data_IF_173051312996
#
_entry.id   IF_173051312996
#
_cell.length_a   1.000
_cell.length_b   1.000
_cell.length_c   1.000
_cell.angle_alpha   90.00
_cell.angle_beta   90.00
_cell.angle_gamma   90.00
#
_symmetry.space_group_name_H-M   'P 1'
#
loop_
_entity.id
_entity.type
_entity.pdbx_description
1 polymer ?
#
# COMPACT_ATOMS: atom_id res chain seq x y z
N UNK A 1 -31.70 52.61 -40.29
CA UNK A 1 -32.23 52.32 -38.93
C UNK A 1 -31.84 50.83 -38.44
N UNK A 2 -30.73 50.52 -37.64
CA UNK A 2 -30.30 51.19 -36.58
C UNK A 2 -30.69 50.61 -35.20
N UNK A 3 -30.04 49.91 -34.51
CA UNK A 3 -30.17 49.66 -33.20
C UNK A 3 -31.10 48.53 -32.51
N UNK A 4 -30.79 47.55 -32.26
CA UNK A 4 -30.08 47.17 -30.25
C UNK A 4 -30.38 45.76 -30.21
N UNK A 5 -28.77 45.11 -30.25
CA UNK A 5 -28.65 43.60 -29.76
C UNK A 5 -27.86 44.74 -28.90
N UNK A 6 -27.94 44.24 -27.57
CA UNK A 6 -27.08 44.26 -26.04
C UNK A 6 -27.65 44.51 -24.57
N UNK A 7 -28.34 44.51 -24.38
CA UNK A 7 -28.18 44.99 -22.78
C UNK A 7 -29.05 43.97 -21.34
N UNK A 8 -28.91 42.65 -21.99
CA UNK A 8 -29.44 41.82 -21.02
C UNK A 8 -28.28 40.42 -20.31
N UNK A 9 -26.69 41.20 -20.42
CA UNK A 9 -25.99 40.42 -19.54
C UNK A 9 -25.26 41.11 -18.26
N UNK A 10 -25.69 42.66 -18.14
CA UNK A 10 -25.01 42.92 -16.71
C UNK A 10 -25.92 43.66 -15.23
N UNK A 11 -26.39 43.06 -15.58
CA UNK A 11 -27.67 42.96 -14.13
C UNK A 11 -27.54 41.43 -12.88
N UNK A 12 -26.63 40.39 -12.80
CA UNK A 12 -26.45 39.20 -12.44
C UNK A 12 -25.58 39.07 -11.69
N UNK A 13 -24.36 40.06 -12.14
CA UNK A 13 -23.29 39.63 -11.45
C UNK A 13 -22.64 40.62 -10.24
N UNK A 14 -24.30 41.60 -9.62
CA UNK A 14 -23.74 42.61 -8.52
C UNK A 14 -24.34 42.10 -7.22
N UNK A 15 -25.00 41.08 -7.25
CA UNK A 15 -26.03 40.26 -6.44
C UNK A 15 -25.14 38.90 -4.62
N UNK A 16 -23.93 39.04 -5.80
CA UNK A 16 -23.50 38.14 -4.59
C UNK A 16 -22.14 38.40 -4.04
N UNK A 17 -21.99 39.78 -3.66
CA UNK A 17 -21.12 40.00 -2.74
C UNK A 17 -21.59 40.89 -1.70
N UNK A 18 -22.70 40.85 -1.05
CA UNK A 18 -23.32 41.69 0.08
C UNK A 18 -24.39 40.24 1.11
N UNK A 19 -23.69 39.24 0.95
CA UNK A 19 -23.40 38.30 2.35
C UNK A 19 -22.16 38.41 3.12
N UNK A 20 -21.73 39.57 3.37
CA UNK A 20 -20.74 39.85 4.33
C UNK A 20 -21.76 39.69 6.11
N UNK A 21 -21.06 39.29 6.90
CA UNK A 21 -21.03 39.27 8.38
C UNK A 21 -22.20 39.91 8.97
N UNK A 22 -22.98 39.17 9.75
CA UNK A 22 -23.54 39.79 11.17
C UNK A 22 -23.68 38.06 11.95
N UNK A 23 -23.65 38.54 13.16
CA UNK A 23 -24.14 37.73 14.20
C UNK A 23 -23.66 36.15 14.73
N UNK A 24 -22.66 35.99 15.95
CA UNK A 24 -23.02 36.58 17.21
C UNK A 24 -21.72 36.35 17.89
N UNK A 25 -21.59 37.56 18.26
CA UNK A 25 -20.01 37.59 19.75
C UNK A 25 -21.14 37.03 21.04
N UNK A 26 -20.43 35.97 21.35
CA UNK A 26 -20.79 35.62 22.85
C UNK A 26 -19.77 35.92 23.70
N UNK A 27 -19.82 36.46 25.04
CA UNK A 27 -19.55 37.40 25.65
C UNK A 27 -18.30 35.91 26.39
N UNK A 28 -17.32 35.96 26.96
CA UNK A 28 -16.76 35.14 28.22
C UNK A 28 -15.67 35.96 28.77
N UNK A 29 -16.22 36.30 30.09
CA UNK A 29 -15.45 36.95 31.04
C UNK A 29 -14.44 36.49 31.73
N UNK A 30 -13.37 36.53 31.67
CA UNK A 30 -12.39 36.35 33.80
C UNK A 30 -12.04 35.29 33.37
N UNK A 31 -10.44 35.41 33.12
CA UNK A 31 -9.72 35.22 34.07
C UNK A 31 -7.95 34.51 33.42
N UNK A 32 -7.10 35.89 33.47
CA UNK A 32 -5.50 35.51 32.81
C UNK A 32 -4.81 35.21 34.07
N UNK A 33 -4.26 33.73 33.80
CA UNK A 33 -3.10 33.94 35.02
C UNK A 33 -1.35 33.60 34.00
N UNK A 34 -1.09 34.84 34.56
CA UNK A 34 0.20 35.31 34.00
C UNK A 34 1.52 34.60 34.63
N UNK A 35 1.61 33.70 34.03
CA UNK A 35 3.01 32.99 34.51
C UNK A 35 3.73 32.58 33.34
N UNK A 36 4.87 33.00 33.68
CA UNK A 36 6.22 33.42 32.90
C UNK A 36 6.88 32.44 31.83
N UNK A 37 7.04 32.96 31.05
CA UNK A 37 8.20 33.44 30.20
C UNK A 37 9.44 32.96 30.97
N UNK A 38 10.34 31.66 31.00
CA UNK A 38 11.42 31.67 31.46
C UNK A 38 12.17 30.08 31.28
N UNK A 39 12.76 29.79 30.63
CA UNK A 39 14.20 30.01 30.24
C UNK A 39 14.94 29.67 29.35
N UNK A 40 15.96 30.65 29.02
CA UNK A 40 16.72 30.71 27.95
C UNK A 40 17.90 29.04 28.17
N UNK A 41 18.10 28.36 26.73
CA UNK A 41 19.31 27.86 26.66
C UNK A 41 20.65 27.70 27.71
N UNK A 42 21.26 26.62 27.35
CA UNK A 42 22.60 26.13 27.37
C UNK A 42 23.10 24.53 27.60
N UNK A 43 23.83 24.17 26.53
CA UNK A 43 24.55 22.81 26.82
C UNK A 43 23.81 21.91 26.01
N UNK A 44 24.16 21.66 24.70
CA UNK A 44 25.59 20.54 24.16
C UNK A 44 26.01 19.45 24.92
N UNK A 45 25.99 18.71 23.50
CA UNK A 45 26.51 17.62 23.61
C UNK A 45 26.50 16.13 24.92
N UNK A 46 26.03 15.12 24.24
CA UNK A 46 26.21 13.68 24.24
C UNK A 46 25.75 12.31 23.33
N UNK A 47 26.78 12.16 22.21
CA UNK A 47 26.59 10.55 21.86
C UNK A 47 27.91 10.26 22.59
N UNK A 48 27.72 9.10 22.28
CA UNK A 48 27.32 7.31 22.39
C UNK A 48 27.63 6.74 23.37
N UNK A 49 27.17 5.35 23.11
CA UNK A 49 27.82 3.96 23.81
C UNK A 49 27.30 3.10 24.44
N UNK A 50 27.03 1.56 24.30
CA UNK A 50 26.80 0.24 25.32
C UNK A 50 25.49 -0.34 25.24
N UNK A 51 25.13 -1.36 24.93
CA UNK A 51 25.24 -2.54 24.77
C UNK A 51 24.92 -3.22 26.16
N UNK A 52 24.21 -3.67 26.55
CA UNK A 52 23.52 -4.55 27.58
C UNK A 52 22.40 -5.55 27.54
N UNK A 53 22.76 -7.08 27.49
CA UNK A 53 22.11 -7.97 26.97
C UNK A 53 20.78 -8.10 27.96
N UNK A 54 19.59 -8.47 27.84
CA UNK A 54 18.58 -8.93 28.96
C UNK A 54 18.24 -10.48 28.00
N UNK A 55 19.30 -11.06 28.54
CA UNK A 55 18.72 -12.90 29.10
C UNK A 55 17.66 -13.01 29.97
N UNK A 56 16.40 -13.26 29.59
CA UNK A 56 15.10 -13.55 30.65
C UNK A 56 14.75 -15.22 30.23
N UNK A 57 15.47 -16.19 30.86
CA UNK A 57 15.25 -17.08 30.84
C UNK A 57 14.68 -17.93 31.81
N UNK A 58 13.09 -18.84 32.36
CA UNK A 58 12.98 -18.64 33.62
C UNK A 58 11.48 -19.55 33.70
N UNK A 59 11.55 -20.82 33.59
CA UNK A 59 10.62 -21.87 34.25
C UNK A 59 9.17 -22.37 33.00
N UNK A 60 9.68 -23.48 32.45
CA UNK A 60 8.79 -24.27 32.36
C UNK A 60 8.33 -25.33 33.62
N UNK A 61 7.06 -25.42 33.63
CA UNK A 61 7.07 -26.72 34.31
C UNK A 61 6.73 -28.27 33.88
N UNK A 62 7.95 -29.22 33.53
CA UNK A 62 7.86 -30.73 33.27
C UNK A 62 6.61 -31.51 33.93
N UNK A 63 6.04 -32.32 32.62
CA UNK A 63 5.01 -33.35 33.48
C UNK A 63 5.02 -34.63 32.55
N UNK A 64 5.63 -35.82 33.54
CA UNK A 64 6.25 -36.89 32.86
C UNK A 64 5.11 -37.75 31.96
N UNK A 65 5.70 -38.77 31.37
CA UNK A 65 5.36 -39.63 30.52
C UNK A 65 4.77 -40.90 30.95
N UNK A 66 4.68 -41.80 29.55
CA UNK A 66 4.27 -42.94 29.58
C UNK A 66 3.00 -43.67 30.05
N UNK A 67 2.50 -44.77 29.96
CA UNK A 67 2.81 -46.23 28.23
C UNK A 67 1.97 -46.27 27.07
N UNK A 68 3.00 -46.98 26.06
CA UNK A 68 1.79 -47.58 25.03
C UNK A 68 1.18 -47.93 25.28
N UNK A 69 -0.24 -48.91 24.36
CA UNK A 69 -0.11 -49.56 23.78
C UNK A 69 -0.95 -49.67 22.21
N UNK A 70 -0.66 -50.88 22.07
CA UNK A 70 -0.66 -51.44 20.18
C UNK A 70 -2.21 -51.62 19.60
N UNK A 71 -2.73 -51.18 18.66
CA UNK A 71 -3.09 -51.81 17.39
C UNK A 71 -3.49 -51.41 16.11
N UNK A 72 -3.10 -52.40 15.30
CA UNK A 72 -3.36 -52.36 13.74
C UNK A 72 -4.26 -52.35 13.38
N UNK A 73 -4.66 -51.37 12.47
CA UNK A 73 -6.14 -51.75 11.09
C UNK A 73 -6.29 -50.64 10.39
N UNK A 74 -5.59 -50.56 9.11
CA UNK A 74 -5.80 -50.72 7.82
C UNK A 74 -7.17 -50.15 7.45
N UNK A 75 -7.15 -48.88 6.96
CA UNK A 75 -7.97 -48.89 5.92
C UNK A 75 -7.38 -47.47 5.23
N UNK A 76 -6.34 -48.03 4.25
CA UNK A 76 -6.30 -46.81 2.41
C UNK A 76 -7.30 -46.97 1.22
N UNK A 77 -8.22 -46.12 0.77
CA UNK A 77 -9.13 -46.18 0.26
C UNK A 77 -7.94 -45.42 -1.24
N UNK A 78 -7.94 -46.74 -2.10
CA UNK A 78 -7.24 -46.21 -3.25
C UNK A 78 -8.64 -46.57 -4.61
N UNK A 79 -9.75 -46.27 -4.62
CA UNK A 79 -10.91 -46.22 -5.77
C UNK A 79 -9.79 -46.27 -6.96
N UNK A 80 -9.10 -47.64 -7.70
CA UNK A 80 -8.62 -48.17 -8.95
C UNK A 80 -9.57 -47.47 -10.02
N UNK A 81 -9.18 -46.84 -10.53
CA UNK A 81 -9.33 -47.36 -12.08
C UNK A 81 -8.09 -48.01 -12.87
N UNK A 82 -8.04 -48.91 -13.07
CA UNK A 82 -6.41 -49.78 -14.34
C UNK A 82 -6.93 -48.99 -16.07
N UNK A 83 -5.92 -48.84 -16.45
CA UNK A 83 -5.44 -48.93 -17.99
C UNK A 83 -4.30 -49.48 -18.02
N UNK A 84 -4.46 -50.72 -18.07
CA UNK A 84 -2.67 -51.27 -18.91
C UNK A 84 -3.36 -52.36 -20.05
N UNK A 85 -2.46 -51.86 -20.91
CA UNK A 85 -2.91 -52.64 -22.60
C UNK A 85 -2.04 -51.92 -23.30
N UNK A 86 -0.88 -52.85 -23.79
CA UNK A 86 -0.29 -52.56 -25.18
C UNK A 86 1.11 -51.82 -25.53
N UNK A 87 2.07 -52.70 -25.30
CA UNK A 87 2.98 -52.13 -25.90
C UNK A 87 3.18 -51.89 -27.51
N UNK A 88 4.25 -51.04 -27.89
CA UNK A 88 4.61 -50.76 -29.55
C UNK A 88 5.63 -49.96 -29.28
N UNK A 89 7.56 -50.22 -30.02
CA UNK A 89 8.01 -49.64 -29.75
C UNK A 89 8.55 -48.46 -30.96
N UNK A 90 8.47 -47.72 -30.59
CA UNK A 90 9.53 -46.69 -31.66
C UNK A 90 10.76 -45.74 -30.93
N UNK A 91 11.72 -46.10 -30.99
CA UNK A 91 13.15 -45.31 -31.18
C UNK A 91 13.04 -44.37 -32.02
N UNK A 92 13.11 -42.77 -31.74
CA UNK A 92 13.06 -41.68 -32.27
C UNK A 92 13.75 -41.01 -31.39
N UNK A 93 15.32 -40.77 -32.03
CA UNK A 93 16.01 -39.95 -31.82
C UNK A 93 15.76 -38.52 -32.22
N UNK A 94 14.92 -37.71 -31.18
CA UNK A 94 14.95 -36.38 -31.34
C UNK A 94 16.21 -35.60 -30.47
N UNK A 95 16.37 -34.37 -31.28
CA UNK A 95 17.52 -33.50 -31.11
C UNK A 95 17.53 -32.81 -29.43
N UNK A 96 18.44 -32.92 -29.09
CA UNK A 96 18.73 -31.72 -28.05
C UNK A 96 18.28 -30.56 -28.36
N UNK A 97 17.72 -29.49 -27.03
CA UNK A 97 18.11 -28.15 -26.62
C UNK A 97 16.63 -27.64 -27.50
N UNK A 98 15.42 -27.42 -26.03
CA UNK A 98 14.61 -26.32 -26.15
C UNK A 98 14.42 -26.70 -24.86
N UNK A 99 14.70 -26.03 -23.62
CA UNK A 99 13.59 -25.72 -22.67
C UNK A 99 12.63 -25.08 -22.48
N UNK A 100 11.44 -25.61 -22.20
CA UNK A 100 10.57 -24.76 -22.20
C UNK A 100 10.09 -23.35 -21.36
N UNK A 101 11.23 -24.01 -19.84
CA UNK A 101 10.83 -23.16 -18.88
C UNK A 101 12.01 -22.10 -18.69
N UNK A 102 12.68 -21.81 -19.75
CA UNK A 102 13.11 -20.29 -20.10
C UNK A 102 12.34 -19.51 -20.76
N UNK A 103 11.47 -20.49 -21.91
CA UNK A 103 10.56 -19.41 -23.04
C UNK A 103 9.70 -18.38 -21.83
N UNK A 104 9.36 -19.30 -21.31
CA UNK A 104 7.65 -18.59 -20.26
C UNK A 104 8.22 -17.71 -19.05
N UNK A 105 9.34 -17.98 -18.51
CA UNK A 105 9.99 -16.58 -17.65
C UNK A 105 10.34 -15.48 -18.31
N UNK A 106 11.11 -15.73 -19.50
CA UNK A 106 11.54 -14.10 -20.38
C UNK A 106 9.88 -13.45 -21.00
N UNK A 107 9.04 -14.32 -20.69
CA UNK A 107 7.67 -13.96 -21.19
C UNK A 107 6.98 -13.22 -19.70
N UNK A 108 7.33 -13.86 -18.78
CA UNK A 108 6.41 -13.53 -17.86
C UNK A 108 7.26 -12.18 -17.01
N UNK A 109 8.73 -11.70 -17.83
CA UNK A 109 8.96 -10.67 -17.01
C UNK A 109 9.14 -9.45 -18.41
N UNK A 110 8.78 -9.79 -19.13
CA UNK A 110 8.26 -9.07 -20.03
C UNK A 110 6.54 -8.32 -19.79
N UNK A 111 6.04 -8.97 -19.44
CA UNK A 111 4.52 -8.75 -18.92
C UNK A 111 4.62 -8.05 -17.62
N UNK A 112 5.21 -8.61 -16.60
CA UNK A 112 5.92 -7.90 -15.41
C UNK A 112 6.22 -6.54 -15.89
N UNK A 113 7.30 -5.75 -16.20
CA UNK A 113 7.93 -4.74 -16.42
C UNK A 113 6.80 -3.86 -16.91
N UNK A 114 5.73 -4.21 -18.36
CA UNK A 114 4.92 -3.79 -18.55
C UNK A 114 3.43 -3.07 -17.89
N UNK A 115 3.39 -4.08 -16.60
CA UNK A 115 2.51 -4.12 -15.46
C UNK A 115 2.81 -3.06 -14.45
N UNK A 116 4.00 -3.48 -14.64
CA UNK A 116 5.00 -1.72 -13.71
C UNK A 116 4.77 -0.75 -13.78
N UNK A 117 4.96 0.14 -15.00
CA UNK A 117 4.68 0.72 -15.99
C UNK A 117 3.23 1.21 -15.88
N UNK A 118 2.50 0.36 -16.16
CA UNK A 118 1.24 0.77 -15.76
C UNK A 118 0.63 0.99 -14.48
N UNK A 119 1.06 0.35 -13.46
CA UNK A 119 1.16 0.32 -11.80
C UNK A 119 1.54 2.02 -11.90
N UNK A 120 2.47 2.12 -12.11
CA UNK A 120 3.02 3.80 -11.76
C UNK A 120 2.46 4.64 -12.02
N UNK A 121 1.90 4.64 -13.52
CA UNK A 121 1.20 5.56 -13.90
C UNK A 121 0.04 5.74 -13.31
N UNK A 122 -0.74 4.67 -12.66
CA UNK A 122 -1.91 4.69 -12.08
C UNK A 122 -1.22 5.04 -10.63
N UNK A 123 -0.66 4.74 -10.01
CA UNK A 123 -0.48 5.91 -8.81
C UNK A 123 0.10 7.15 -8.90
N UNK A 124 0.32 7.66 -10.00
CA UNK A 124 0.25 9.24 -10.47
C UNK A 124 -0.47 9.99 -10.61
N UNK A 125 -1.81 8.91 -11.49
CA UNK A 125 -3.14 9.53 -11.50
C UNK A 125 -3.83 9.05 -10.27
N UNK A 126 -3.53 8.56 -8.96
CA UNK A 126 -4.13 8.63 -8.19
C UNK A 126 -3.62 9.74 -7.44
N UNK A 127 -2.22 10.02 -7.24
CA UNK A 127 -1.81 11.59 -6.69
C UNK A 127 -2.77 12.53 -7.15
N UNK A 128 -2.54 13.28 -8.64
CA UNK A 128 -3.10 14.12 -9.17
C UNK A 128 -4.41 14.32 -8.79
N UNK A 129 -5.15 13.06 -8.97
CA UNK A 129 -6.53 13.23 -8.54
C UNK A 129 -7.04 13.02 -7.34
N UNK A 130 -5.87 13.28 -6.13
CA UNK A 130 -6.40 12.35 -4.69
C UNK A 130 -7.67 13.19 -4.22
N UNK A 131 -7.53 14.23 -4.93
CA UNK A 131 -8.49 15.78 -4.27
C UNK A 131 -10.05 14.87 -4.41
N UNK A 132 -10.31 14.90 -5.76
CA UNK A 132 -11.85 14.39 -6.47
C UNK A 132 -11.85 12.67 -5.81
N UNK A 133 -11.01 12.51 -5.95
CA UNK A 133 -11.07 10.44 -5.53
C UNK A 133 -11.84 10.81 -3.97
N UNK A 134 -10.92 11.45 -3.06
CA UNK A 134 -11.48 11.08 -1.76
C UNK A 134 -12.76 12.13 -1.08
N UNK A 135 -13.32 13.20 -2.25
CA UNK A 135 -14.62 13.71 -2.25
C UNK A 135 -15.36 12.75 -2.69
N UNK A 136 -15.08 11.94 -3.57
CA UNK A 136 -16.21 11.15 -4.09
C UNK A 136 -16.77 9.87 -3.26
N UNK A 137 -15.89 9.51 -2.84
CA UNK A 137 -15.39 8.00 -2.20
C UNK A 137 -14.93 7.97 -0.66
N UNK A 138 -13.93 8.61 -0.34
CA UNK A 138 -13.71 8.63 0.68
C UNK A 138 -12.25 7.88 0.53
N UNK A 139 -11.98 6.99 1.76
CA UNK A 139 -11.00 6.29 2.20
C UNK A 139 -10.97 4.78 1.14
N UNK A 140 -12.35 4.31 0.80
CA UNK A 140 -12.80 3.16 -0.01
C UNK A 140 -12.26 3.46 -1.61
N UNK A 141 -12.22 4.71 -1.88
CA UNK A 141 -11.72 4.59 -3.55
C UNK A 141 -10.43 4.87 -3.83
N UNK A 142 -9.57 4.96 -2.51
CA UNK A 142 -8.24 5.18 -2.42
C UNK A 142 -7.82 3.72 -2.28
N UNK A 143 -8.74 2.80 -1.55
CA UNK A 143 -8.66 1.65 -1.89
C UNK A 143 -8.51 0.78 -2.86
N UNK A 144 -9.68 0.94 -3.47
CA UNK A 144 -10.25 0.56 -4.79
C UNK A 144 -8.96 0.74 -5.60
N UNK A 145 -8.42 2.44 -6.14
CA UNK A 145 -7.29 2.65 -6.49
C UNK A 145 -5.74 1.52 -6.38
N UNK A 146 -5.79 1.65 -4.80
CA UNK A 146 -4.17 0.87 -4.12
C UNK A 146 -4.24 -0.65 -4.60
N UNK A 147 -5.71 -1.28 -5.50
CA UNK A 147 -5.83 -2.42 -5.48
C UNK A 147 -5.92 -3.78 -4.42
N UNK A 148 -6.45 -2.72 -3.30
CA UNK A 148 -6.76 -3.81 -2.10
C UNK A 148 -8.09 -3.92 -2.14
N UNK A 149 -9.05 -3.10 -3.00
CA UNK A 149 -10.26 -3.57 -2.62
C UNK A 149 -10.56 -3.80 -4.25
N UNK A 150 -11.47 -4.68 -4.93
CA UNK A 150 -11.29 -5.22 -6.29
C UNK A 150 -10.20 -5.89 -6.85
N UNK A 151 -10.67 -6.04 -7.97
CA UNK A 151 -9.36 -6.15 -9.31
C UNK A 151 -8.69 -5.49 -10.39
N UNK A 152 -9.66 -4.34 -10.25
CA UNK A 152 -9.80 -3.73 -11.40
C UNK A 152 -8.80 -2.70 -11.88
N UNK A 153 -7.78 -2.13 -10.18
CA UNK A 153 -6.43 -1.56 -10.87
C UNK A 153 -5.08 -2.62 -10.85
N UNK A 154 -4.45 -1.84 -11.65
CA UNK A 154 -3.08 -2.18 -12.12
C UNK A 154 -1.87 -2.69 -11.12
N UNK A 155 -2.35 -1.77 -9.80
CA UNK A 155 -1.62 -1.92 -8.17
C UNK A 155 -2.16 -3.22 -8.02
N UNK A 156 -3.18 -3.91 -8.54
CA UNK A 156 -3.87 -5.16 -7.42
C UNK A 156 -2.78 -6.26 -7.94
N UNK A 157 -2.04 -6.90 -6.52
CA UNK A 157 -1.11 -7.51 -6.56
C UNK A 157 0.71 -7.26 -6.91
N UNK A 158 0.35 -5.84 -6.79
CA UNK A 158 1.58 -5.28 -7.50
C UNK A 158 3.08 -5.73 -6.92
N UNK A 159 2.71 -6.35 -5.22
CA UNK A 159 3.56 -7.07 -4.57
C UNK A 159 4.16 -8.54 -5.35
N UNK A 160 3.69 -8.96 -5.69
CA UNK A 160 3.65 -10.44 -6.33
C UNK A 160 4.87 -10.05 -8.06
N UNK A 161 4.73 -8.91 -8.56
CA UNK A 161 5.67 -9.11 -9.56
C UNK A 161 6.82 -7.74 -9.41
N UNK A 162 6.64 -7.10 -8.10
CA UNK A 162 7.95 -6.90 -7.43
C UNK A 162 8.70 -8.04 -7.36
N UNK A 163 8.19 -8.76 -6.40
CA UNK A 163 9.03 -10.23 -6.60
C UNK A 163 9.22 -10.93 -7.72
N UNK A 164 8.78 -10.95 -8.41
CA UNK A 164 9.29 -11.76 -10.43
C UNK A 164 10.05 -10.62 -10.99
N UNK A 165 10.20 -8.92 -10.66
CA UNK A 165 11.00 -8.65 -11.27
C UNK A 165 12.58 -8.69 -10.62
N UNK A 166 12.89 -9.17 -9.27
CA UNK A 166 14.08 -9.38 -8.21
C UNK A 166 14.82 -9.42 -9.04
N UNK A 167 14.71 -10.97 -9.91
CA UNK A 167 15.76 -11.17 -10.90
C UNK A 167 16.24 -10.56 -12.11
N UNK A 168 15.89 -9.74 -12.53
CA UNK A 168 15.81 -8.76 -13.13
C UNK A 168 16.96 -7.49 -12.86
N UNK A 169 16.77 -6.87 -11.59
CA UNK A 169 17.78 -5.89 -11.02
C UNK A 169 18.87 -6.27 -11.15
N UNK A 170 19.45 -5.45 -11.35
CA UNK A 170 20.92 -4.95 -11.32
C UNK A 170 21.70 -5.06 -9.92
N UNK A 171 21.43 -4.13 -8.58
CA UNK A 171 21.26 -4.82 -7.42
C UNK A 171 20.55 -5.37 -6.63
N UNK A 172 20.56 -7.07 -6.52
CA UNK A 172 19.81 -7.44 -5.93
C UNK A 172 19.38 -6.85 -4.29
N UNK A 173 20.34 -6.57 -3.71
CA UNK A 173 20.06 -6.24 -1.95
C UNK A 173 19.17 -5.03 -2.46
N UNK A 174 20.18 -3.86 -2.60
CA UNK A 174 18.95 -2.61 -3.33
C UNK A 174 17.83 -2.84 -2.94
N UNK A 175 17.63 -3.67 -4.60
CA UNK A 175 16.22 -3.80 -4.94
C UNK A 175 15.08 -4.42 -4.13
N UNK A 176 15.73 -5.07 -3.11
CA UNK A 176 15.10 -5.79 -2.16
C UNK A 176 14.48 -4.95 -0.60
N UNK A 177 15.65 -4.00 -0.70
CA UNK A 177 15.22 -3.14 0.45
C UNK A 177 14.63 -2.24 0.31
N UNK A 178 14.44 -1.57 -1.52
CA UNK A 178 13.57 -0.48 -1.55
C UNK A 178 12.00 -1.17 -2.13
N UNK A 179 11.97 -2.76 -2.50
CA UNK A 179 10.79 -3.43 -2.08
C UNK A 179 10.15 -3.65 -0.85
N UNK A 180 10.36 -3.40 -0.08
CA UNK A 180 10.67 -3.57 1.43
C UNK A 180 10.14 -2.13 1.83
N UNK A 181 10.66 -1.22 1.53
CA UNK A 181 9.91 -0.17 2.12
C UNK A 181 8.77 0.51 1.75
N UNK A 182 9.08 0.09 0.07
CA UNK A 182 7.79 0.39 -0.67
C UNK A 182 6.35 -0.40 -0.22
N UNK A 183 6.72 -1.55 0.11
CA UNK A 183 5.71 -2.41 1.09
C UNK A 183 5.05 -2.61 2.41
N UNK A 184 6.26 -1.65 3.12
CA UNK A 184 5.66 -0.68 3.96
C UNK A 184 4.84 0.33 3.99
N UNK A 185 5.06 0.94 3.04
CA UNK A 185 4.86 2.71 2.95
C UNK A 185 3.05 2.10 2.32
N UNK A 186 2.79 0.78 1.37
CA UNK A 186 1.85 0.61 0.50
C UNK A 186 0.85 0.09 2.15
N UNK A 187 1.32 -0.83 2.51
CA UNK A 187 -0.16 -0.84 4.07
C UNK A 187 -0.12 0.10 4.99
N UNK A 188 0.93 0.91 4.97
CA UNK A 188 0.70 2.38 6.21
C UNK A 188 -0.67 3.27 5.14
N UNK A 189 -0.36 2.99 3.85
CA UNK A 189 -1.31 4.14 2.99
C UNK A 189 -2.49 3.48 2.88
N UNK A 190 -2.69 1.85 2.85
CA UNK A 190 -3.84 1.39 3.08
C UNK A 190 -4.81 1.32 4.37
N UNK A 191 -3.69 1.18 5.34
CA UNK A 191 -4.31 0.77 6.85
C UNK A 191 -4.78 2.09 7.15
N UNK A 192 -4.75 3.83 6.37
CA UNK A 192 -4.43 4.77 7.02
C UNK A 192 -5.93 5.11 6.29
N UNK A 193 -6.21 4.91 4.95
CA UNK A 193 -7.13 4.62 4.28
C UNK A 193 -8.60 3.93 4.54
N UNK A 194 -8.42 2.91 5.26
CA UNK A 194 -9.39 2.04 6.13
C UNK A 194 -9.91 2.87 7.14
N UNK A 195 -8.94 2.96 7.97
CA UNK A 195 -9.42 3.79 9.23
C UNK A 195 -9.95 5.08 8.93
N UNK A 196 -9.89 5.77 7.88
CA UNK A 196 -10.50 7.40 7.71
C UNK A 196 -12.05 6.90 7.24
N UNK A 197 -12.63 5.56 7.01
CA UNK A 197 -13.90 4.98 7.04
C UNK A 197 -14.76 4.92 8.11
N UNK A 198 -14.13 4.54 9.24
CA UNK A 198 -14.66 4.32 10.52
C UNK A 198 -14.31 5.30 11.90
N UNK A 199 -13.43 6.51 11.40
CA UNK A 199 -13.15 7.43 12.33
C UNK A 199 -14.14 8.30 12.78
N UNK A 200 -14.96 8.16 11.70
CA UNK A 200 -16.37 8.75 12.28
C UNK A 200 -17.75 8.97 13.39
N UNK A 201 -17.04 7.41 13.48
CA UNK A 201 -17.99 6.43 14.69
C UNK A 201 -17.20 6.31 15.73
N UNK A 202 -16.08 6.61 15.62
CA UNK A 202 -14.91 6.56 16.65
C UNK A 202 -14.94 7.62 17.55
N UNK A 203 -14.80 7.27 18.79
CA UNK A 203 -14.66 8.24 19.77
C UNK A 203 -13.33 8.52 19.31
N UNK A 204 -12.28 8.42 18.67
CA UNK A 204 -10.95 8.86 18.23
C UNK A 204 -10.44 10.15 18.33
N UNK A 205 -9.76 10.54 18.63
CA UNK A 205 -8.87 11.98 18.26
C UNK A 205 -8.86 12.19 16.81
N UNK A 206 -9.53 12.29 15.85
CA UNK A 206 -8.94 12.47 14.30
C UNK A 206 -9.98 12.94 13.36
N UNK A 207 -9.74 13.23 12.18
CA UNK A 207 -10.91 13.60 11.21
C UNK A 207 -10.74 12.73 10.57
N UNK A 208 -11.77 12.06 9.65
CA UNK A 208 -11.45 11.40 8.32
C UNK A 208 -10.40 12.22 7.49
N UNK A 209 -10.29 13.52 7.29
CA UNK A 209 -9.61 14.62 6.10
C UNK A 209 -8.27 14.08 7.28
N UNK A 210 -7.75 13.88 8.34
CA UNK A 210 -6.40 14.44 8.89
C UNK A 210 -5.73 12.72 8.41
N UNK A 211 -6.82 12.11 8.27
CA UNK A 211 -6.22 10.26 8.30
C UNK A 211 -5.94 10.48 6.82
N UNK A 212 -7.20 11.09 5.61
CA UNK A 212 -6.45 10.94 4.60
C UNK A 212 -5.57 11.48 4.10
N UNK A 213 -5.22 12.95 4.94
CA UNK A 213 -3.91 13.71 4.32
C UNK A 213 -2.39 12.19 4.96
N UNK A 214 -2.33 11.96 5.94
CA UNK A 214 -1.56 10.90 5.99
C UNK A 214 -1.30 9.80 5.16
N UNK A 215 -2.41 9.43 4.67
CA UNK A 215 -2.33 8.25 3.19
C UNK A 215 -1.72 8.81 2.39
N UNK A 216 -2.27 9.79 1.81
CA UNK A 216 -1.64 10.79 0.86
C UNK A 216 -0.26 11.19 0.79
N UNK A 217 0.33 11.07 1.96
CA UNK A 217 1.87 11.21 2.54
C UNK A 217 2.53 9.97 2.14
N UNK A 218 1.82 8.63 2.94
CA UNK A 218 2.61 7.79 2.80
C UNK A 218 2.53 7.19 1.09
N UNK A 219 1.33 7.71 0.02
CA UNK A 219 1.14 7.73 -1.29
C UNK A 219 2.61 8.44 -1.76
N UNK A 220 2.72 9.38 -1.37
CA UNK A 220 3.84 9.99 -2.16
C UNK A 220 4.84 9.69 -2.14
N UNK A 221 5.58 8.83 -0.95
CA UNK A 221 7.00 7.90 -0.28
C UNK A 221 6.92 6.53 -1.48
N UNK A 222 5.61 6.02 -1.38
CA UNK A 222 5.87 4.81 -2.73
C UNK A 222 5.49 4.94 -3.88
N UNK A 223 5.94 6.57 -4.38
CA UNK A 223 5.75 7.02 -5.55
C UNK A 223 7.49 7.04 -5.58
N UNK A 224 8.22 7.52 -5.04
CA UNK A 224 9.63 7.60 -4.63
C UNK A 224 10.08 6.34 -4.41
N UNK A 225 9.77 5.29 -3.99
CA UNK A 225 10.41 4.16 -4.37
C UNK A 225 10.05 3.45 -5.80
N UNK A 226 8.95 3.86 -5.81
CA UNK A 226 8.68 3.34 -7.42
C UNK A 226 9.09 3.93 -8.50
N UNK A 227 9.82 4.91 -8.23
CA UNK A 227 10.80 5.42 -9.01
C UNK A 227 12.61 5.07 -8.91
N UNK A 228 12.51 4.30 -8.09
CA UNK A 228 14.18 4.12 -7.56
C UNK A 228 13.96 2.73 -7.98
N UNK A 229 12.91 2.20 -8.14
CA UNK A 229 12.93 0.55 -8.25
C UNK A 229 12.82 0.10 -9.85
N UNK A 230 12.37 1.75 -10.50
CA UNK A 230 12.47 1.62 -11.65
C UNK A 230 13.80 1.57 -12.36
N UNK A 231 14.40 2.88 -11.53
CA UNK A 231 16.37 2.89 -11.99
C UNK A 231 16.60 1.73 -12.19
N UNK A 232 16.65 0.75 -10.92
CA UNK A 232 17.17 -0.49 -10.83
C UNK A 232 16.79 -1.69 -11.72
N UNK A 233 16.10 -1.59 -12.26
CA UNK A 233 14.85 -1.97 -13.31
C UNK A 233 15.22 -2.11 -15.00
N UNK A 234 15.96 -0.78 -14.94
CA UNK A 234 16.16 0.11 -16.27
C UNK A 234 15.15 0.62 -17.16
N UNK A 235 13.94 1.30 -16.55
CA UNK A 235 12.67 1.34 -17.18
C UNK A 235 12.28 2.90 -16.85
#
# INVERSE_FOLDING_TARGET
>A
MNRNVGTTFKTELNRMNSRSTKICTQRYNGGIPLFAMAAMALLSMMKPTGIEAFSFLGDLPIRESIPLSVDETMTRNPSRRNFMGMASALIVAAPLLSDPTLANAAQDTTDAKERFVAARKELRDLIDNYSEITAKGGGDAVRSRLGTQGISSNLFGIQKILKTLTDDAEDLVEYTEMMEEFNAYYFQAEGAAYQSMFIEHSSAKGTPETILKTAKADILQMEKYMDQLAVQLKL
#
